data_IF_018802437259
#
_entry.id   IF_018802437259
#
_cell.length_a   1.000
_cell.length_b   1.000
_cell.length_c   1.000
_cell.angle_alpha   90.00
_cell.angle_beta   90.00
_cell.angle_gamma   90.00
#
_symmetry.space_group_name_H-M   'P 1'
#
loop_
_entity.id
_entity.type
_entity.pdbx_description
1 polymer ?
#
# COMPACT_ATOMS: atom_id res chain seq x y z
N UNK A 1 -9.02 -9.74 -11.48
CA UNK A 1 -8.56 -10.31 -10.63
C UNK A 1 -9.56 -10.85 -8.99
N UNK A 2 -10.80 -10.30 -9.41
CA UNK A 2 -11.39 -10.63 -8.11
C UNK A 2 -12.49 -11.76 -8.22
N UNK A 3 -12.49 -12.31 -9.27
CA UNK A 3 -13.19 -13.87 -9.57
C UNK A 3 -14.69 -12.88 -10.03
N UNK A 4 -14.80 -12.29 -9.91
CA UNK A 4 -16.15 -11.68 -10.66
C UNK A 4 -17.38 -11.21 -9.22
N UNK A 5 -16.76 -11.06 -8.50
CA UNK A 5 -17.27 -10.71 -7.24
C UNK A 5 -17.54 -8.77 -7.45
N UNK A 6 -19.14 -8.45 -7.69
CA UNK A 6 -19.36 -7.33 -8.11
C UNK A 6 -18.90 -6.16 -7.07
N UNK A 7 -19.01 -6.90 -5.85
CA UNK A 7 -18.73 -6.07 -4.28
C UNK A 7 -17.13 -5.33 -4.12
N UNK A 8 -16.78 -6.55 -4.57
CA UNK A 8 -14.98 -6.11 -4.52
C UNK A 8 -14.46 -5.59 -5.97
N UNK A 9 -15.03 -5.83 -7.03
CA UNK A 9 -14.56 -4.52 -8.12
C UNK A 9 -15.41 -3.31 -7.93
N UNK A 10 -16.79 -3.08 -6.54
CA UNK A 10 -16.72 -1.28 -6.37
C UNK A 10 -15.99 -0.89 -5.40
N UNK A 11 -15.75 -1.84 -4.90
CA UNK A 11 -14.55 -1.30 -3.48
C UNK A 11 -13.38 -0.98 -4.30
N UNK A 12 -12.86 -1.84 -5.05
CA UNK A 12 -11.36 -1.34 -5.58
C UNK A 12 -11.62 -0.18 -6.40
N UNK A 13 -12.96 -0.09 -6.96
CA UNK A 13 -12.85 1.02 -7.88
C UNK A 13 -12.63 2.32 -7.47
N UNK A 14 -13.46 2.31 -5.94
CA UNK A 14 -14.32 3.34 -4.86
C UNK A 14 -12.51 3.59 -4.24
N UNK A 15 -11.93 2.25 -4.02
CA UNK A 15 -10.82 3.00 -2.89
C UNK A 15 -9.83 3.56 -4.29
N UNK A 16 -9.55 3.27 -5.37
CA UNK A 16 -8.49 3.95 -6.67
C UNK A 16 -9.48 5.69 -6.52
N UNK A 17 -10.59 5.75 -6.80
CA UNK A 17 -11.10 7.12 -6.74
C UNK A 17 -10.67 8.39 -5.36
N UNK A 18 -10.60 6.98 -4.50
CA UNK A 18 -10.46 8.47 -2.88
C UNK A 18 -8.95 8.39 -2.91
N UNK A 19 -7.80 7.74 -3.77
CA UNK A 19 -6.83 7.92 -3.72
C UNK A 19 -6.19 8.90 -4.38
N UNK A 20 -7.33 9.95 -4.85
CA UNK A 20 -7.20 11.31 -5.50
C UNK A 20 -7.57 12.37 -4.96
N UNK A 21 -8.03 11.93 -3.75
CA UNK A 21 -8.50 12.84 -2.45
C UNK A 21 -7.62 13.06 -1.39
N UNK A 22 -7.35 14.97 -1.05
CA UNK A 22 -6.35 14.68 -0.18
C UNK A 22 -6.75 14.70 0.88
N UNK A 23 -7.97 14.73 1.61
CA UNK A 23 -8.63 14.81 2.35
C UNK A 23 -9.08 13.35 2.99
N UNK A 24 -8.51 11.96 3.82
CA UNK A 24 -8.78 10.75 4.11
C UNK A 24 -9.11 10.32 5.58
N UNK A 25 -10.46 10.49 5.51
CA UNK A 25 -11.24 10.81 6.78
C UNK A 25 -11.21 8.98 7.54
N UNK A 26 -11.23 8.19 6.18
CA UNK A 26 -11.14 7.00 6.59
C UNK A 26 -10.21 6.10 6.89
N UNK A 27 -9.21 6.59 7.52
CA UNK A 27 -7.78 6.06 7.53
C UNK A 27 -7.47 4.93 7.33
N UNK A 28 -7.89 4.29 5.53
CA UNK A 28 -7.51 2.60 5.53
C UNK A 28 -6.41 2.38 5.22
N UNK A 29 -5.92 1.09 5.17
CA UNK A 29 -4.53 0.63 4.29
C UNK A 29 -5.16 -0.52 4.08
N UNK A 30 -4.80 -0.90 2.57
CA UNK A 30 -5.55 -1.76 2.12
C UNK A 30 -4.55 -2.84 1.56
N UNK A 31 -4.61 -3.95 2.04
CA UNK A 31 -4.21 -5.28 1.45
C UNK A 31 -4.64 -5.92 0.32
N UNK A 32 -3.50 -6.20 -0.26
CA UNK A 32 -4.42 -7.34 -1.71
C UNK A 32 -3.31 -8.80 -1.37
N UNK A 33 -4.27 -9.48 -0.59
CA UNK A 33 -3.74 -10.98 -0.69
C UNK A 33 -3.76 -11.87 -1.57
N UNK A 34 -2.75 -12.93 -2.16
CA UNK A 34 -3.14 -13.76 -3.13
C UNK A 34 -2.24 -14.60 -3.04
N UNK A 35 -1.77 -15.52 -3.77
CA UNK A 35 -1.06 -17.09 -3.52
C UNK A 35 0.29 -16.56 -5.16
N UNK A 36 -0.08 -15.82 -5.79
CA UNK A 36 1.35 -15.18 -6.83
C UNK A 36 -0.09 -15.40 -7.98
N UNK A 37 0.45 -14.80 -9.26
CA UNK A 37 0.18 -14.81 -10.77
C UNK A 37 -1.34 -14.82 -10.80
N UNK A 38 -1.62 -13.46 -9.48
CA UNK A 38 -3.64 -13.25 -9.92
C UNK A 38 -3.62 -12.25 -9.59
N UNK A 39 -2.81 -11.49 -10.42
CA UNK A 39 -2.63 -10.00 -10.78
C UNK A 39 -2.73 -9.17 -10.22
N UNK A 40 -2.11 -8.99 -8.89
CA UNK A 40 -1.79 -7.84 -7.70
C UNK A 40 -1.35 -6.94 -8.28
N UNK A 41 0.07 -7.42 -8.85
CA UNK A 41 1.23 -6.07 -9.44
C UNK A 41 0.86 -5.76 -10.82
N UNK A 42 0.01 -6.23 -11.87
CA UNK A 42 -0.61 -5.77 -13.00
C UNK A 42 -1.14 -4.32 -11.99
N UNK A 43 -2.51 -4.68 -11.29
CA UNK A 43 -3.48 -3.72 -10.73
C UNK A 43 -2.82 -2.57 -10.08
N UNK A 44 -1.58 -2.85 -9.79
CA UNK A 44 -0.80 -1.93 -8.71
C UNK A 44 -0.17 -0.82 -9.83
N UNK A 45 0.33 -1.81 -10.58
CA UNK A 45 1.39 -0.79 -12.25
C UNK A 45 -0.18 -0.30 -12.61
N UNK A 46 -0.71 -0.48 -13.07
CA UNK A 46 -1.90 0.26 -13.82
C UNK A 46 -2.17 1.64 -13.01
N UNK A 47 -2.73 1.16 -11.83
CA UNK A 47 -2.95 2.68 -11.18
C UNK A 47 -1.79 3.41 -10.31
N UNK A 48 -0.69 3.12 -10.43
CA UNK A 48 0.63 3.80 -10.45
C UNK A 48 0.88 4.39 -11.75
N UNK A 49 0.97 4.30 -12.49
CA UNK A 49 0.80 4.57 -14.35
C UNK A 49 -0.86 5.64 -14.23
N UNK A 50 -1.81 5.12 -14.13
CA UNK A 50 -3.08 6.51 -13.86
C UNK A 50 -2.29 7.75 -13.20
N UNK A 51 -1.84 7.48 -11.60
CA UNK A 51 -1.39 8.42 -10.70
C UNK A 51 0.02 9.27 -11.40
N UNK A 52 0.45 8.87 -12.00
CA UNK A 52 1.92 9.65 -12.32
C UNK A 52 3.01 9.70 -10.98
N UNK A 53 2.82 10.86 -10.75
CA UNK A 53 3.88 11.69 -9.58
C UNK A 53 3.11 11.68 -8.74
N UNK A 54 2.01 11.33 -8.65
CA UNK A 54 1.16 11.29 -7.27
C UNK A 54 1.35 9.86 -6.45
N UNK A 55 1.87 8.92 -7.09
CA UNK A 55 2.44 7.76 -6.35
C UNK A 55 4.02 7.56 -5.76
N UNK A 56 4.35 6.85 -4.71
CA UNK A 56 5.45 6.47 -4.25
C UNK A 56 5.40 5.08 -4.19
N UNK A 57 6.53 4.91 -4.26
CA UNK A 57 6.49 3.36 -3.72
C UNK A 57 7.46 3.00 -2.85
N UNK A 58 7.26 2.43 -1.46
CA UNK A 58 7.68 2.14 -0.64
C UNK A 58 8.73 0.96 -0.15
N UNK A 59 9.91 0.66 0.59
CA UNK A 59 10.29 -0.78 0.65
C UNK A 59 9.78 -1.42 2.11
N UNK A 60 9.35 -2.88 1.96
CA UNK A 60 8.63 -3.12 2.98
C UNK A 60 9.34 -3.18 4.24
N UNK A 61 10.56 -2.74 4.49
CA UNK A 61 11.25 -2.21 5.31
C UNK A 61 11.24 -1.07 6.08
N UNK A 62 10.30 0.16 5.60
CA UNK A 62 9.68 1.05 6.19
C UNK A 62 8.67 1.11 7.21
N UNK A 63 7.90 0.21 6.88
CA UNK A 63 6.80 -0.61 7.64
C UNK A 63 6.89 -1.60 8.78
N UNK A 64 8.58 -1.86 8.75
CA UNK A 64 8.84 -3.23 9.88
C UNK A 64 9.51 -2.88 11.33
N UNK A 65 8.64 -3.44 12.09
CA UNK A 65 9.35 -2.94 13.37
C UNK A 65 10.68 -3.45 13.95
N UNK A 66 11.02 -3.84 13.00
CA UNK A 66 12.75 -4.73 13.41
C UNK A 66 13.77 -3.38 13.12
N UNK A 67 13.38 -2.52 12.05
CA UNK A 67 14.10 -1.14 12.53
C UNK A 67 14.03 -0.71 13.41
N UNK A 68 15.07 -0.66 14.44
CA UNK A 68 15.60 0.54 15.47
C UNK A 68 16.07 1.99 15.14
N UNK A 69 15.23 2.54 15.10
CA UNK A 69 16.20 4.43 15.23
C UNK A 69 16.40 4.91 14.01
N UNK A 70 16.10 4.87 12.77
CA UNK A 70 16.82 5.73 11.81
C UNK A 70 15.13 6.27 11.05
N UNK A 71 14.76 7.37 10.87
CA UNK A 71 14.10 8.00 10.18
C UNK A 71 14.11 7.91 9.20
N UNK A 72 12.97 7.32 8.51
CA UNK A 72 13.27 6.14 6.95
C UNK A 72 12.89 7.48 6.04
N UNK A 73 14.55 7.43 5.24
CA UNK A 73 14.32 8.79 4.15
C UNK A 73 13.03 7.84 3.29
N UNK A 74 12.66 6.53 3.37
CA UNK A 74 11.58 6.28 2.50
C UNK A 74 10.71 7.07 2.97
N UNK A 75 10.06 7.99 3.79
CA UNK A 75 8.89 8.33 4.62
C UNK A 75 8.72 9.98 3.78
N UNK A 76 9.88 10.27 3.35
CA UNK A 76 10.24 11.87 2.93
C UNK A 76 9.80 11.77 1.58
N UNK A 77 9.47 10.39 1.21
CA UNK A 77 9.39 10.33 -0.27
C UNK A 77 7.55 10.60 -0.75
N UNK A 78 6.94 10.48 0.74
CA UNK A 78 5.62 10.60 0.39
C UNK A 78 4.93 11.94 0.38
N UNK A 79 5.99 12.82 0.49
CA UNK A 79 5.72 14.52 0.57
C UNK A 79 4.67 14.60 -0.93
N UNK A 80 3.58 14.93 -0.89
CA UNK A 80 2.93 15.75 -2.05
C UNK A 80 2.40 14.26 -2.74
N UNK A 81 2.44 13.20 -2.25
CA UNK A 81 1.90 11.60 -2.85
C UNK A 81 0.49 11.36 -2.58
N UNK A 82 -0.01 11.10 -3.35
CA UNK A 82 -1.65 10.04 -3.25
C UNK A 82 -1.77 9.01 -2.96
N UNK A 83 -0.99 7.85 -2.81
CA UNK A 83 -1.03 6.92 -2.81
C UNK A 83 0.68 6.29 -3.10
N UNK A 84 0.78 5.51 -1.58
CA UNK A 84 2.03 4.82 -1.18
C UNK A 84 1.83 3.32 -1.50
N UNK A 85 2.48 2.45 -2.24
CA UNK A 85 2.38 1.01 -2.86
C UNK A 85 3.59 0.75 -1.89
N UNK A 86 3.36 -0.71 -1.38
CA UNK A 86 4.00 -2.16 -0.99
C UNK A 86 3.95 -2.94 -2.08
N UNK A 87 5.46 -3.43 -3.04
CA UNK A 87 4.51 -4.35 -3.80
C UNK A 87 4.98 -6.21 -3.17
N UNK A 88 5.58 -6.31 -2.19
CA UNK A 88 5.83 -7.45 -1.53
C UNK A 88 6.09 -7.34 0.05
N UNK A 89 5.55 -8.17 1.06
CA UNK A 89 6.24 -8.16 1.94
C UNK A 89 6.47 -9.66 2.74
N UNK A 90 7.83 -9.90 3.20
CA UNK A 90 9.00 -10.73 3.82
C UNK A 90 7.35 -11.82 4.54
N UNK A 91 7.74 -12.84 5.07
CA UNK A 91 6.57 -13.73 5.16
C UNK A 91 6.53 -13.51 6.81
N UNK A 92 8.04 -13.13 7.24
CA UNK A 92 8.16 -13.23 8.53
C UNK A 92 8.25 -11.49 9.24
N UNK A 93 8.07 -10.29 8.31
CA UNK A 93 7.95 -9.20 8.55
C UNK A 93 6.97 -8.68 9.69
N UNK A 94 7.25 -8.11 10.77
CA UNK A 94 6.03 -7.62 11.90
C UNK A 94 6.23 -6.22 11.52
N UNK A 95 5.25 -5.59 11.25
CA UNK A 95 4.54 -4.57 11.40
C UNK A 95 4.53 -3.45 12.57
N UNK A 96 5.07 -2.67 11.66
CA UNK A 96 5.65 -1.63 12.92
C UNK A 96 4.30 -0.64 12.76
N UNK A 97 3.45 -0.79 13.78
CA UNK A 97 1.65 -0.24 13.59
C UNK A 97 1.70 1.31 14.00
N UNK A 98 2.33 1.35 14.61
CA UNK A 98 2.55 3.32 15.14
C UNK A 98 2.69 3.55 13.69
N UNK A 99 3.93 3.18 12.91
CA UNK A 99 4.00 4.10 11.88
C UNK A 99 3.10 3.93 10.49
N UNK A 100 2.70 2.47 10.97
CA UNK A 100 0.88 2.73 9.61
C UNK A 100 0.33 3.78 10.20
N UNK A 101 0.06 3.48 11.49
CA UNK A 101 -1.12 4.24 11.92
C UNK A 101 -0.58 5.66 11.71
N UNK A 102 0.68 6.39 11.96
CA UNK A 102 1.11 7.82 11.74
C UNK A 102 0.49 7.94 9.85
N UNK A 103 1.06 7.32 9.15
CA UNK A 103 0.89 7.12 7.39
C UNK A 103 -0.34 7.64 7.34
N UNK A 104 -0.95 6.80 7.68
CA UNK A 104 -2.45 6.39 7.22
C UNK A 104 -3.69 7.47 8.11
N UNK A 105 -3.10 8.24 9.29
CA UNK A 105 -3.83 9.02 10.40
C UNK A 105 -3.63 10.41 9.43
N UNK A 106 -2.37 10.48 8.54
CA UNK A 106 -2.10 12.15 8.86
C UNK A 106 -1.58 12.62 9.37
N UNK A 107 -1.01 11.94 10.60
CA UNK A 107 -0.34 12.09 11.77
C UNK A 107 1.35 13.16 11.05
N UNK A 108 0.82 14.29 11.79
CA UNK A 108 3.18 14.67 11.04
C UNK A 108 4.04 14.33 11.42
N UNK A 109 4.66 13.99 10.21
CA UNK A 109 5.98 12.71 10.80
C UNK A 109 7.40 13.74 10.84
N UNK A 110 7.99 13.72 11.30
CA UNK A 110 9.43 14.01 10.99
C UNK A 110 9.91 13.31 10.21
N UNK A 111 10.46 13.90 8.75
CA UNK A 111 11.20 13.00 7.76
C UNK A 111 12.22 13.98 7.04
N UNK A 112 13.03 13.57 6.65
CA UNK A 112 14.55 13.97 5.63
C UNK A 112 15.19 13.18 4.70
N UNK A 113 15.09 13.84 3.42
CA UNK A 113 15.80 13.23 2.29
C UNK A 113 17.60 13.20 2.92
N UNK A 114 18.51 11.96 1.96
CA UNK A 114 19.40 12.12 2.50
C UNK A 114 20.42 12.73 2.51
N UNK A 115 21.22 13.62 3.25
CA UNK A 115 21.61 14.82 3.17
C UNK A 115 21.31 16.06 3.56
N UNK A 116 19.75 16.09 3.96
CA UNK A 116 19.46 16.87 3.55
C UNK A 116 18.53 17.98 5.06
N UNK A 117 18.24 18.38 5.74
CA UNK A 117 17.65 19.00 7.22
C UNK A 117 16.15 18.46 6.89
N UNK A 118 16.11 18.16 8.65
CA UNK A 118 14.91 17.53 8.63
C UNK A 118 13.63 18.84 8.21
N UNK A 119 12.72 18.01 8.13
CA UNK A 119 10.97 18.73 7.53
C UNK A 119 10.29 17.89 8.39
N UNK A 120 8.73 18.82 8.53
CA UNK A 120 7.67 18.27 9.00
C UNK A 120 6.89 17.79 7.57
N UNK A 121 6.07 16.42 7.71
CA UNK A 121 5.83 15.95 6.69
C UNK A 121 4.24 15.28 7.02
N UNK A 122 2.98 16.15 6.82
CA UNK A 122 1.67 15.40 6.75
C UNK A 122 1.10 14.50 5.71
N UNK A 123 1.70 13.23 5.78
CA UNK A 123 0.94 12.17 4.68
C UNK A 123 0.06 12.29 4.36
N UNK A 124 -0.48 12.32 3.39
CA UNK A 124 -1.59 12.42 2.44
C UNK A 124 -2.00 10.80 1.35
N UNK A 125 -0.60 10.40 1.19
CA UNK A 125 -0.78 8.95 0.63
C UNK A 125 -1.52 8.06 1.10
N UNK A 126 -2.42 7.25 0.62
CA UNK A 126 -3.10 5.83 0.68
C UNK A 126 -2.32 4.74 0.48
N UNK A 127 -1.56 3.89 1.78
CA UNK A 127 -1.50 2.68 1.98
C UNK A 127 -2.39 1.85 0.72
N UNK A 128 -1.48 1.16 -0.10
CA UNK A 128 -1.59 -0.04 -0.54
C UNK A 128 -0.62 -1.16 -0.70
N UNK A 129 -0.79 -2.51 0.06
CA UNK A 129 -0.09 -3.20 0.59
C UNK A 129 0.27 -4.48 -0.11
N UNK A 130 0.39 -4.97 -1.56
CA UNK A 130 0.93 -6.44 -1.88
C UNK A 130 1.34 -7.24 -1.14
N UNK A 131 1.02 -8.70 -1.10
CA UNK A 131 1.42 -9.64 -0.13
C UNK A 131 0.91 -10.93 -0.30
N UNK A 132 1.70 -11.87 -0.20
CA UNK A 132 0.88 -13.55 -0.43
C UNK A 132 0.70 -13.58 1.33
N UNK A 133 0.76 -13.49 2.07
CA UNK A 133 0.70 -13.73 3.38
C UNK A 133 0.12 -12.67 4.38
N UNK A 134 -0.72 -12.59 5.16
CA UNK A 134 -1.19 -11.79 6.51
C UNK A 134 0.17 -11.43 6.96
N UNK A 135 0.04 -10.05 7.38
CA UNK A 135 1.17 -9.42 7.84
C UNK A 135 0.49 -9.77 9.21
N UNK A 136 2.07 -9.77 10.01
CA UNK A 136 2.28 -10.03 11.86
C UNK A 136 2.02 -8.50 12.35
N UNK A 137 1.00 -8.13 13.49
CA UNK A 137 1.01 -7.22 14.03
C UNK A 137 0.14 -7.70 15.20
N UNK A 138 0.93 -6.82 16.36
CA UNK A 138 0.37 -6.91 17.64
C UNK A 138 -1.14 -6.75 17.63
N UNK A 139 -1.71 -8.06 18.28
CA UNK A 139 -3.51 -8.30 18.07
C UNK A 139 -4.08 -7.40 19.49
N UNK A 140 -3.34 -7.17 19.96
CA UNK A 140 -3.94 -5.84 20.84
C UNK A 140 -4.16 -4.33 20.56
N UNK A 141 -3.25 -4.35 19.04
CA UNK A 141 -3.79 -2.92 18.71
C UNK A 141 -4.83 -3.03 17.75
N UNK A 142 -6.12 -2.54 18.41
CA UNK A 142 -7.30 -2.35 17.84
C UNK A 142 -7.34 -1.26 16.74
N UNK A 143 -6.58 -0.13 17.25
CA UNK A 143 -6.51 1.11 16.41
C UNK A 143 -6.22 1.00 15.22
N UNK A 144 -4.70 -0.27 15.01
CA UNK A 144 -4.31 -0.46 13.69
C UNK A 144 -4.97 -1.60 13.16
N UNK A 145 -6.19 -2.46 13.63
CA UNK A 145 -6.74 -3.51 12.77
C UNK A 145 -8.12 -2.49 12.78
N UNK A 146 -8.75 -1.76 13.12
CA UNK A 146 -9.90 -0.86 12.39
C UNK A 146 -9.26 -0.06 11.30
N UNK A 147 -8.13 0.14 10.82
CA UNK A 147 -7.50 0.61 9.70
C UNK A 147 -6.89 -0.60 8.51
N UNK A 148 -7.45 -1.78 9.15
CA UNK A 148 -6.90 -2.81 8.25
C UNK A 148 -8.02 -3.14 7.53
N UNK A 149 -8.67 -2.94 5.57
CA UNK A 149 -9.23 -3.77 4.88
C UNK A 149 -8.32 -4.94 4.15
N UNK A 150 -8.88 -6.45 4.26
CA UNK A 150 -8.50 -7.21 3.44
C UNK A 150 -8.89 -7.66 2.25
N UNK A 151 -8.64 -7.56 0.61
CA UNK A 151 -9.12 -8.05 -0.19
C UNK A 151 -8.30 -9.50 -1.26
N UNK A 152 -8.73 -10.39 -1.11
CA UNK A 152 -8.44 -11.41 -1.80
C UNK A 152 -8.55 -11.43 -3.12
N UNK A 153 -7.43 -11.54 -4.32
CA UNK A 153 -7.52 -11.78 -5.24
C UNK A 153 -7.28 -13.70 -5.25
N UNK A 154 -8.01 -14.05 -5.72
CA UNK A 154 -8.73 -15.40 -5.45
C UNK A 154 -8.58 -16.24 -6.98
N UNK A 155 -8.41 -15.45 -8.09
CA UNK A 155 -7.67 -15.67 -9.21
C UNK A 155 -6.76 -16.14 -9.71
N UNK A 156 -5.98 -17.44 -9.88
CA UNK A 156 -4.62 -17.51 -10.61
C UNK A 156 -4.64 -17.84 -12.00
N UNK A 157 -3.63 -17.06 -12.57
CA UNK A 157 -3.61 -16.95 -14.25
C UNK A 157 -2.30 -17.68 -14.55
N UNK A 158 -1.53 -18.07 -14.06
CA UNK A 158 -1.07 -19.59 -14.58
C UNK A 158 -1.09 -20.27 -15.11
N UNK A 159 -1.99 -20.55 -14.50
CA UNK A 159 -2.15 -21.74 -15.56
C UNK A 159 -3.58 -22.03 -16.22
N UNK A 160 -3.96 -20.32 -17.12
CA UNK A 160 -4.33 -20.22 -18.15
C UNK A 160 -3.04 -19.51 -19.43
N UNK A 161 -3.34 -19.62 -20.28
CA UNK A 161 -2.49 -18.59 -21.38
C UNK A 161 -2.41 -16.90 -20.77
N UNK A 162 -1.49 -17.01 -19.70
CA UNK A 162 -1.65 -15.38 -19.39
C UNK A 162 -1.12 -14.42 -20.27
N UNK A 163 -2.12 -13.52 -20.56
CA UNK A 163 -1.70 -12.37 -21.62
C UNK A 163 -0.39 -11.86 -21.16
N UNK A 164 0.78 -12.13 -21.45
CA UNK A 164 2.15 -11.37 -21.54
C UNK A 164 2.08 -9.75 -21.46
N UNK A 165 1.25 -9.31 -22.35
CA UNK A 165 1.04 -7.92 -22.63
C UNK A 165 0.14 -6.82 -22.19
N UNK A 166 -0.56 -7.46 -21.18
CA UNK A 166 -1.98 -6.88 -20.55
C UNK A 166 -1.22 -5.84 -19.65
N UNK A 167 0.07 -5.77 -18.76
CA UNK A 167 0.50 -4.57 -18.04
C UNK A 167 0.62 -3.58 -19.01
N UNK A 168 1.31 -3.74 -20.41
CA UNK A 168 1.33 -2.76 -21.51
C UNK A 168 0.24 -2.24 -22.24
N UNK A 169 -0.98 -3.27 -22.48
CA UNK A 169 -2.31 -2.54 -22.67
C UNK A 169 -2.95 -2.01 -21.87
N UNK A 170 -2.49 -1.60 -20.67
CA UNK A 170 -3.53 -1.33 -19.60
C UNK A 170 -2.57 0.28 -19.54
N UNK A 171 -1.52 0.36 -20.03
CA UNK A 171 -0.74 1.72 -19.32
C UNK A 171 -0.99 2.40 -20.59
#
# INVERSE_FOLDING_TARGET
VTGGDAANEAYLQKFCGYTLLANRPEQIILFLIGDGGDGKSVFIETIKHVLGDYQATLAATSISSSKKSSIPNDIAKLRGKRLATISELPKDLHVDTQMVKGISGGDTQTARFLHQEYFDLDPHAQLLIATNFYPYANPEDKAYFRRVEIMRFPVCFTDKQPDKHLAQTLR
#
